data_IF_140617093505
#
_entry.id   IF_140617093505
#
_cell.length_a   1.000
_cell.length_b   1.000
_cell.length_c   1.000
_cell.angle_alpha   90.00
_cell.angle_beta   90.00
_cell.angle_gamma   90.00
#
_symmetry.space_group_name_H-M   'P 1'
#
loop_
_entity.id
_entity.type
_entity.pdbx_description
1 polymer ?
#
# COMPACT_ATOMS: atom_id res chain seq x y z
N UNK A 1 -14.56 -6.83 -20.81
CA UNK A 1 -13.19 -6.69 -20.60
C UNK A 1 -12.54 -5.73 -19.36
N UNK A 2 -13.26 -4.08 -19.44
CA UNK A 2 -12.85 -3.20 -19.23
C UNK A 2 -13.43 -3.08 -17.41
N UNK A 3 -14.88 -3.51 -17.56
CA UNK A 3 -14.99 -3.94 -15.74
C UNK A 3 -14.53 -4.62 -14.98
N UNK A 4 -13.54 -5.26 -15.79
CA UNK A 4 -12.71 -6.15 -14.33
C UNK A 4 -11.56 -5.33 -13.89
N UNK A 5 -10.87 -4.70 -14.63
CA UNK A 5 -9.34 -3.87 -14.28
C UNK A 5 -9.59 -2.46 -12.86
N UNK A 6 -10.66 -2.10 -13.19
CA UNK A 6 -11.75 -1.10 -12.38
C UNK A 6 -11.88 -1.26 -10.82
N UNK A 7 -11.27 -2.66 -10.61
CA UNK A 7 -12.30 -3.14 -9.47
C UNK A 7 -10.63 -3.40 -8.27
N UNK A 8 -9.48 -3.00 -8.82
CA UNK A 8 -8.16 -2.96 -7.79
C UNK A 8 -7.71 -1.56 -7.64
N UNK A 9 -8.94 -0.60 -7.66
CA UNK A 9 -8.67 0.76 -6.76
C UNK A 9 -8.20 0.57 -5.25
N UNK A 10 -6.74 1.01 -4.79
CA UNK A 10 -6.31 0.57 -3.08
C UNK A 10 -7.21 1.14 -2.54
N UNK A 11 -8.13 0.87 -1.69
CA UNK A 11 -8.83 2.36 -1.15
C UNK A 11 -8.18 2.42 -0.32
N UNK A 12 -8.92 4.08 -0.12
CA UNK A 12 -7.81 4.75 0.81
C UNK A 12 -8.35 4.97 2.25
N UNK A 13 -8.76 3.85 2.74
CA UNK A 13 -8.83 3.21 4.12
C UNK A 13 -7.98 1.96 4.59
N UNK A 14 -7.12 2.38 5.77
CA UNK A 14 -6.64 1.25 6.45
C UNK A 14 -7.41 0.45 7.49
N UNK A 15 -6.65 -0.56 7.95
CA UNK A 15 -7.47 -1.16 8.49
C UNK A 15 -7.40 -1.25 10.13
N UNK A 16 -6.63 0.35 10.49
CA UNK A 16 -6.65 0.95 11.65
C UNK A 16 -7.69 2.00 11.65
N UNK A 17 -7.70 2.19 10.87
CA UNK A 17 -9.20 3.65 10.17
C UNK A 17 -10.37 2.34 10.60
N UNK A 18 -10.79 1.57 9.61
CA UNK A 18 -11.99 0.73 9.98
C UNK A 18 -12.38 0.19 11.38
N UNK A 19 -10.86 0.01 11.41
CA UNK A 19 -11.47 -0.81 13.61
C UNK A 19 -11.97 0.52 14.59
N UNK A 20 -10.88 1.59 13.98
CA UNK A 20 -11.46 2.94 14.67
C UNK A 20 -13.08 3.43 14.87
N UNK A 21 -13.68 3.51 12.80
CA UNK A 21 -14.52 3.47 12.89
C UNK A 21 -15.47 2.66 13.66
N UNK A 22 -15.40 1.78 13.65
CA UNK A 22 -16.12 0.42 14.02
C UNK A 22 -16.21 0.58 15.81
N UNK A 23 -15.48 1.05 16.42
CA UNK A 23 -15.25 1.17 17.68
C UNK A 23 -16.27 2.39 18.20
N UNK A 24 -15.76 3.23 17.39
CA UNK A 24 -17.06 4.63 18.15
C UNK A 24 -18.46 4.59 17.28
N UNK A 25 -18.71 3.85 16.43
CA UNK A 25 -19.43 3.42 16.13
C UNK A 25 -20.17 2.56 16.75
N UNK A 26 -19.71 1.21 17.48
CA UNK A 26 -20.24 0.61 18.47
C UNK A 26 -20.21 1.30 19.47
N UNK A 27 -20.09 2.27 19.93
CA UNK A 27 -19.89 3.11 21.09
C UNK A 27 -21.23 4.31 21.00
N UNK A 28 -21.95 3.91 20.66
CA UNK A 28 -23.12 4.56 20.23
C UNK A 28 -23.27 6.35 19.52
N UNK A 29 -21.83 6.61 19.44
CA UNK A 29 -21.38 7.70 18.63
C UNK A 29 -22.36 8.20 17.05
N UNK A 30 -22.60 9.25 16.90
CA UNK A 30 -23.41 9.86 15.46
C UNK A 30 -22.29 9.09 14.64
N UNK A 31 -22.77 8.81 13.35
CA UNK A 31 -22.09 8.51 12.30
C UNK A 31 -21.00 9.91 12.14
N UNK A 32 -21.56 11.01 11.92
CA UNK A 32 -20.90 12.15 11.82
C UNK A 32 -19.73 12.83 13.07
N UNK A 33 -20.29 12.17 14.09
CA UNK A 33 -19.39 12.60 15.65
C UNK A 33 -17.92 11.29 15.19
N UNK A 34 -18.02 10.20 15.03
CA UNK A 34 -17.51 9.00 14.75
C UNK A 34 -16.21 9.53 13.43
N UNK A 35 -17.47 10.13 12.55
CA UNK A 35 -16.34 10.48 11.05
C UNK A 35 -15.36 11.48 12.03
N UNK A 36 -16.06 12.65 11.97
CA UNK A 36 -15.11 13.73 12.86
C UNK A 36 -13.86 13.59 13.50
N UNK A 37 -14.26 12.62 14.54
CA UNK A 37 -12.77 12.18 15.60
C UNK A 37 -11.91 11.62 14.64
N UNK A 38 -12.24 10.50 13.82
CA UNK A 38 -10.96 9.77 12.62
C UNK A 38 -10.56 10.63 11.64
N UNK A 39 -10.99 12.09 11.24
CA UNK A 39 -10.85 12.77 10.28
C UNK A 39 -9.22 13.55 10.77
N UNK A 40 -9.31 13.93 11.75
CA UNK A 40 -7.18 13.58 12.62
C UNK A 40 -6.37 12.76 12.25
N UNK A 41 -7.05 11.80 12.22
CA UNK A 41 -5.67 10.46 11.45
C UNK A 41 -5.98 10.34 10.17
N UNK A 42 -6.64 11.18 9.34
CA UNK A 42 -6.87 11.23 7.62
C UNK A 42 -5.62 12.93 7.44
N UNK A 43 -5.21 13.27 8.18
CA UNK A 43 -4.65 14.93 8.00
C UNK A 43 -3.24 14.13 6.97
N UNK A 44 -2.68 13.41 7.55
CA UNK A 44 -1.34 12.75 6.94
C UNK A 44 -1.42 12.57 5.51
N UNK A 45 -2.46 12.40 5.11
CA UNK A 45 -2.98 12.36 3.44
C UNK A 45 -3.58 13.51 2.66
N UNK A 46 -3.25 14.15 2.60
CA UNK A 46 -4.12 15.37 1.78
C UNK A 46 -5.01 14.69 0.93
N UNK A 47 -5.02 14.05 -0.07
CA UNK A 47 -6.30 13.67 -0.70
C UNK A 47 -7.24 12.97 0.45
N UNK A 48 -6.96 12.20 1.08
CA UNK A 48 -7.75 11.52 2.59
C UNK A 48 -8.37 12.53 3.35
N UNK A 49 -8.03 13.39 3.48
CA UNK A 49 -8.52 14.53 4.13
C UNK A 49 -9.21 15.29 3.09
N UNK A 50 -9.36 15.66 2.10
CA UNK A 50 -10.36 16.18 1.57
C UNK A 50 -11.49 15.65 0.79
N UNK A 51 -11.29 13.95 0.63
CA UNK A 51 -12.48 13.24 0.80
C UNK A 51 -12.91 12.87 2.09
N UNK A 52 -12.33 12.84 3.41
CA UNK A 52 -13.41 13.01 4.67
C UNK A 52 -13.93 14.33 4.82
N UNK A 53 -13.57 15.67 4.47
CA UNK A 53 -14.32 16.56 4.26
C UNK A 53 -15.59 16.88 3.53
N UNK A 54 -15.39 16.27 2.36
CA UNK A 54 -16.83 16.17 1.20
C UNK A 54 -17.55 14.89 1.84
N UNK A 55 -17.08 13.99 2.44
CA UNK A 55 -18.05 12.77 3.01
C UNK A 55 -18.80 13.29 4.13
N UNK A 56 -17.99 14.23 5.00
CA UNK A 56 -18.61 14.84 5.96
C UNK A 56 -19.45 15.88 5.99
N UNK A 57 -19.46 16.60 4.87
CA UNK A 57 -20.63 17.78 4.28
C UNK A 57 -21.59 16.43 3.97
N UNK A 58 -21.62 15.76 2.90
CA UNK A 58 -22.15 15.02 2.53
C UNK A 58 -23.56 13.89 3.80
N UNK A 59 -22.70 13.61 4.96
CA UNK A 59 -23.50 13.16 5.45
C UNK A 59 -24.27 14.14 6.51
N UNK A 60 -23.72 15.90 6.96
CA UNK A 60 -24.24 16.15 7.43
C UNK A 60 -25.22 16.97 6.62
N UNK A 61 -25.50 16.50 5.03
CA UNK A 61 -26.49 16.93 4.34
C UNK A 61 -27.32 15.87 4.39
N UNK A 62 -27.52 14.98 4.96
CA UNK A 62 -28.58 13.47 5.14
C UNK A 62 -27.95 12.08 4.19
N UNK A 63 -26.80 12.28 3.50
CA UNK A 63 -26.55 11.02 3.12
C UNK A 63 -26.51 10.02 4.04
N UNK A 64 -26.67 8.57 4.17
CA UNK A 64 -25.87 7.81 4.50
C UNK A 64 -24.53 7.76 4.66
N UNK A 65 -23.84 7.04 5.50
CA UNK A 65 -22.48 6.65 5.63
C UNK A 65 -22.18 6.38 5.07
N UNK A 66 -22.24 4.84 4.37
CA UNK A 66 -22.07 4.12 3.06
C UNK A 66 -22.00 5.30 1.79
N UNK A 67 -23.28 5.76 1.74
CA UNK A 67 -23.55 6.42 0.23
C UNK A 67 -22.09 7.63 0.23
N UNK A 68 -21.98 8.26 1.66
CA UNK A 68 -20.74 9.28 1.65
C UNK A 68 -19.61 8.89 1.20
N UNK A 69 -19.01 8.02 1.68
CA UNK A 69 -17.87 6.95 1.40
C UNK A 69 -17.96 6.52 0.03
N UNK A 70 -18.85 5.71 -0.76
CA UNK A 70 -18.72 5.51 -1.91
C UNK A 70 -18.59 6.47 -2.83
N UNK A 71 -19.54 7.80 -2.81
CA UNK A 71 -19.18 8.82 -3.57
C UNK A 71 -17.67 9.39 -3.60
N UNK A 72 -16.82 9.48 -2.64
CA UNK A 72 -15.34 9.74 -2.12
C UNK A 72 -13.93 8.37 -2.26
N UNK A 73 -14.92 7.12 -3.04
CA UNK A 73 -13.92 6.24 -3.37
C UNK A 73 -12.68 5.79 -2.21
N UNK A 74 -13.46 5.74 -0.77
CA UNK A 74 -12.89 5.65 0.37
C UNK A 74 -12.93 3.90 0.78
N UNK A 75 -13.63 2.86 -0.28
CA UNK A 75 -13.89 1.69 -0.31
C UNK A 75 -13.74 0.94 -1.68
N UNK A 76 -13.57 -0.38 -1.74
CA UNK A 76 -13.99 -0.76 -3.33
C UNK A 76 -14.87 -0.83 -3.27
N UNK A 77 -15.57 -1.53 -4.52
CA UNK A 77 -17.07 -1.54 -4.99
C UNK A 77 -17.73 -2.91 -4.32
N UNK A 78 -16.64 -3.79 -3.97
CA UNK A 78 -17.01 -5.38 -2.87
C UNK A 78 -16.91 -5.17 -1.74
N UNK A 79 -16.08 -3.94 -0.57
CA UNK A 79 -16.51 -3.53 0.63
C UNK A 79 -17.46 -2.55 0.42
N UNK A 80 -18.09 -1.84 -0.43
CA UNK A 80 -19.08 -0.90 -0.56
C UNK A 80 -20.53 -1.73 -0.26
N UNK A 81 -20.10 -3.06 -1.25
CA UNK A 81 -21.43 -3.97 -1.27
C UNK A 81 -21.78 -4.82 0.46
N UNK A 82 -20.79 -4.99 1.09
CA UNK A 82 -20.53 -5.43 2.43
C UNK A 82 -21.45 -4.31 3.08
N UNK A 83 -20.72 -3.13 3.08
CA UNK A 83 -20.99 -1.95 3.90
C UNK A 83 -22.34 -1.35 4.23
N UNK A 84 -22.85 -1.39 2.62
CA UNK A 84 -24.75 -1.53 2.48
C UNK A 84 -25.16 -2.37 3.46
N UNK A 85 -25.08 -3.96 3.39
CA UNK A 85 -26.24 -4.94 3.71
C UNK A 85 -25.27 -4.80 5.41
N UNK A 86 -24.46 -4.17 5.98
CA UNK A 86 -23.93 -3.56 7.36
C UNK A 86 -25.14 -2.53 7.70
N UNK A 87 -25.00 -1.58 6.59
CA UNK A 87 -26.16 -0.30 7.27
C UNK A 87 -27.60 -0.58 7.38
N UNK A 88 -27.92 -1.26 5.96
CA UNK A 88 -29.22 -1.79 6.28
C UNK A 88 -29.81 -2.86 7.41
N UNK A 89 -28.39 -3.47 7.98
CA UNK A 89 -28.76 -4.47 9.08
C UNK A 89 -28.52 -4.13 10.32
N UNK A 90 -28.37 -2.84 10.42
CA UNK A 90 -27.91 -1.77 11.79
C UNK A 90 -26.33 -2.83 12.27
N UNK A 91 -25.44 -4.05 11.39
CA UNK A 91 -24.13 -4.87 11.80
C UNK A 91 -23.21 -3.57 11.09
N UNK A 92 -22.98 -2.38 10.81
CA UNK A 92 -22.14 -1.68 10.09
C UNK A 92 -20.73 -1.44 10.80
N UNK A 93 -20.88 -1.66 12.18
CA UNK A 93 -19.52 -1.76 13.06
C UNK A 93 -19.03 -3.11 13.13
N UNK A 94 -19.68 -4.54 12.77
CA UNK A 94 -19.32 -5.64 12.76
C UNK A 94 -18.68 -6.11 11.27
N UNK A 95 -19.32 -5.22 10.51
CA UNK A 95 -18.76 -5.17 9.24
C UNK A 95 -17.76 -4.69 8.57
N UNK A 96 -17.35 -3.57 8.94
CA UNK A 96 -15.81 -2.67 9.24
C UNK A 96 -15.09 -3.89 10.29
N UNK A 97 -15.13 -4.09 10.94
CA UNK A 97 -14.11 -4.88 11.64
C UNK A 97 -13.97 -6.24 10.80
N UNK A 98 -14.97 -6.82 9.74
CA UNK A 98 -14.70 -8.24 9.22
C UNK A 98 -13.66 -7.51 7.77
N UNK A 99 -14.26 -6.32 7.62
CA UNK A 99 -13.32 -5.70 5.69
C UNK A 99 -11.75 -5.14 6.95
N UNK A 100 -11.50 -4.47 8.07
CA UNK A 100 -10.44 -4.58 8.88
C UNK A 100 -9.17 -5.86 8.84
N UNK A 101 -10.17 -6.79 9.16
CA UNK A 101 -9.28 -8.04 9.56
C UNK A 101 -9.30 -8.58 8.54
N UNK A 102 -9.61 -8.46 7.01
CA UNK A 102 -9.37 -9.09 5.41
C UNK A 102 -8.30 -8.13 5.06
N UNK A 103 -8.55 -6.86 5.68
CA UNK A 103 -7.12 -6.08 5.50
C UNK A 103 -5.57 -6.45 5.83
N UNK A 104 -5.80 -6.33 6.82
CA UNK A 104 -4.69 -6.90 7.73
C UNK A 104 -4.08 -8.17 7.63
N UNK A 105 -4.96 -9.81 7.19
CA UNK A 105 -4.62 -10.29 6.85
C UNK A 105 -3.76 -10.38 5.24
N UNK A 106 -4.13 -9.52 4.39
CA UNK A 106 -3.60 -8.86 3.28
C UNK A 106 -2.40 -8.63 3.68
N UNK A 107 -2.10 -7.48 4.09
CA UNK A 107 -0.79 -7.14 4.58
C UNK A 107 0.28 -8.02 4.94
N UNK A 108 -0.32 -8.79 6.17
CA UNK A 108 0.31 -9.75 6.60
C UNK A 108 0.89 -10.72 5.63
N UNK A 109 0.26 -11.38 4.69
CA UNK A 109 0.36 -12.15 3.70
C UNK A 109 1.49 -11.54 2.97
N UNK A 110 1.39 -10.13 2.01
CA UNK A 110 2.30 -9.55 1.58
C UNK A 110 3.37 -9.17 2.68
N UNK A 111 3.51 -8.96 4.03
CA UNK A 111 4.31 -8.73 4.34
C UNK A 111 5.88 -10.62 4.69
N UNK A 112 4.83 -11.76 5.56
CA UNK A 112 5.20 -12.55 5.37
C UNK A 112 5.94 -13.36 3.54
N UNK A 113 5.45 -12.90 2.48
CA UNK A 113 6.02 -13.15 1.31
C UNK A 113 7.56 -12.10 1.33
N UNK A 114 7.85 -11.03 1.63
CA UNK A 114 8.68 -10.00 1.86
C UNK A 114 9.67 -10.63 2.81
N UNK A 115 9.36 -10.94 3.72
CA UNK A 115 10.51 -11.69 5.03
C UNK A 115 10.69 -12.74 4.61
N UNK A 116 9.76 -13.58 3.55
CA UNK A 116 10.76 -15.17 3.39
C UNK A 116 11.83 -14.97 2.16
N UNK A 117 12.10 -13.50 1.39
CA UNK A 117 12.46 -13.04 0.51
C UNK A 117 13.84 -12.90 1.27
N UNK A 118 13.76 -12.06 2.52
CA UNK A 118 15.10 -11.35 3.11
C UNK A 118 15.97 -12.83 3.42
N UNK A 119 15.12 -13.19 4.25
CA UNK A 119 16.16 -14.83 4.75
C UNK A 119 16.65 -15.60 3.62
N UNK A 120 16.15 -15.62 2.45
CA UNK A 120 16.82 -16.43 1.32
C UNK A 120 17.84 -15.69 0.92
N UNK A 121 18.07 -14.58 0.79
CA UNK A 121 19.34 -13.52 0.95
C UNK A 121 20.60 -13.83 1.80
N UNK A 122 19.94 -14.04 2.79
CA UNK A 122 21.12 -14.07 3.82
C UNK A 122 21.72 -15.59 3.50
N UNK A 123 21.46 -16.66 3.56
CA UNK A 123 21.80 -18.15 3.35
C UNK A 123 22.70 -17.98 1.79
N UNK A 124 22.04 -16.92 0.49
CA UNK A 124 22.88 -17.10 -0.96
C UNK A 124 24.16 -16.38 0.18
N UNK A 125 23.96 -15.40 0.37
CA UNK A 125 25.51 -14.52 0.88
C UNK A 125 26.64 -14.94 1.58
N UNK A 126 26.18 -16.06 2.88
CA UNK A 126 26.78 -17.12 3.50
C UNK A 126 27.53 -18.13 2.47
N UNK A 127 26.66 -18.53 1.97
CA UNK A 127 26.73 -19.75 1.04
C UNK A 127 28.27 -19.05 -0.23
N UNK A 128 28.27 -17.62 -0.21
CA UNK A 128 28.88 -17.06 -1.72
C UNK A 128 30.58 -16.92 -0.56
N UNK A 129 30.39 -16.42 0.64
CA UNK A 129 31.61 -16.12 1.62
C UNK A 129 31.85 -17.58 1.68
N UNK A 130 31.56 -18.77 2.01
CA UNK A 130 32.11 -19.78 2.47
C UNK A 130 32.70 -19.97 1.19
N UNK A 131 31.83 -20.00 -0.11
CA UNK A 131 32.83 -20.78 -0.89
C UNK A 131 33.66 -19.98 -1.60
N UNK A 132 34.02 -18.70 -1.51
CA UNK A 132 35.51 -17.45 -1.85
C UNK A 132 36.52 -18.48 -0.57
N UNK A 133 36.08 -18.76 0.51
CA UNK A 133 37.45 -18.90 1.33
C UNK A 133 38.27 -20.77 1.12
N UNK A 134 37.27 -21.43 0.36
CA UNK A 134 37.66 -22.69 0.40
C UNK A 134 38.01 -22.95 -1.27
N UNK A 135 38.47 -22.08 -1.98
CA UNK A 135 39.03 -21.87 -3.29
C UNK A 135 39.98 -21.26 -3.11
N UNK A 136 40.20 -20.00 -2.33
CA UNK A 136 41.41 -19.07 -1.90
C UNK A 136 42.14 -20.21 -1.36
N UNK A 137 41.87 -20.99 -0.66
CA UNK A 137 42.80 -22.17 0.26
C UNK A 137 43.34 -23.09 -0.95
N UNK A 138 42.56 -23.41 -1.56
CA UNK A 138 43.04 -24.13 -2.96
C UNK A 138 43.68 -23.30 -4.23
N UNK A 139 44.14 -22.38 -4.39
CA UNK A 139 45.45 -21.38 -5.20
C UNK A 139 44.54 -21.00 -6.23
N UNK A 140 43.02 -21.38 -6.55
CA UNK A 140 42.03 -20.49 -7.21
C UNK A 140 42.45 -19.41 -8.10
N UNK A 141 42.61 -19.28 -9.05
CA UNK A 141 42.35 -17.39 -9.75
C UNK A 141 40.99 -16.61 -8.68
N UNK A 142 41.51 -15.41 -7.67
CA UNK A 142 40.66 -14.53 -7.58
C UNK A 142 39.96 -14.13 -7.84
N UNK A 143 40.48 -13.73 -9.62
CA UNK A 143 39.77 -12.49 -10.53
C UNK A 143 38.00 -13.26 -10.81
N UNK A 144 38.08 -14.21 -11.16
CA UNK A 144 36.52 -15.15 -11.05
C UNK A 144 35.50 -15.20 -10.27
N UNK A 145 36.32 -15.36 -8.67
CA UNK A 145 35.18 -15.39 -7.50
C UNK A 145 35.06 -13.77 -7.31
N UNK A 146 35.73 -12.36 -7.54
CA UNK A 146 35.24 -11.43 -7.58
C UNK A 146 34.81 -11.13 -8.14
N UNK A 147 34.38 -11.17 -9.55
CA UNK A 147 33.56 -11.09 -10.77
C UNK A 147 32.09 -11.53 -10.21
N UNK A 148 32.19 -12.83 -10.26
CA UNK A 148 31.38 -14.14 -9.13
C UNK A 148 30.35 -13.28 -8.13
N UNK A 149 30.95 -12.79 -7.23
CA UNK A 149 30.49 -11.76 -6.24
C UNK A 149 29.71 -10.85 -6.80
N UNK A 150 30.31 -9.99 -7.78
CA UNK A 150 29.81 -8.85 -8.07
C UNK A 150 28.80 -9.21 -8.90
N UNK A 151 28.47 -10.24 -9.79
CA UNK A 151 27.69 -10.19 -10.82
C UNK A 151 26.49 -10.85 -9.82
N UNK A 152 26.32 -11.94 -9.29
CA UNK A 152 25.41 -12.22 -8.06
C UNK A 152 24.66 -11.58 -6.95
N UNK A 153 25.70 -10.38 -6.27
CA UNK A 153 24.77 -9.60 -5.94
C UNK A 153 24.33 -8.63 -6.82
N UNK A 154 24.84 -8.16 -7.95
CA UNK A 154 23.92 -7.23 -8.91
C UNK A 154 22.19 -8.28 -9.32
N UNK A 155 22.68 -9.73 -9.87
CA UNK A 155 21.55 -10.31 -9.94
C UNK A 155 20.19 -10.53 -8.64
N UNK A 156 21.25 -10.59 -7.69
CA UNK A 156 20.19 -10.68 -6.76
C UNK A 156 19.63 -9.44 -6.41
N UNK A 157 19.86 -8.33 -6.34
CA UNK A 157 19.81 -7.10 -6.67
C UNK A 157 18.71 -6.47 -7.29
N UNK A 158 18.84 -6.71 -8.68
CA UNK A 158 17.90 -7.02 -9.44
C UNK A 158 16.70 -7.36 -9.73
N UNK A 159 16.58 -9.21 -9.00
CA UNK A 159 15.64 -9.77 -8.59
C UNK A 159 14.36 -9.02 -7.89
N UNK A 160 15.28 -8.55 -6.61
CA UNK A 160 14.37 -7.49 -5.63
C UNK A 160 14.08 -6.67 -6.28
N UNK A 161 14.85 -5.78 -7.14
CA UNK A 161 14.24 -4.72 -7.80
C UNK A 161 12.89 -5.10 -8.65
N UNK A 162 12.86 -6.22 -9.43
CA UNK A 162 11.52 -6.61 -10.09
C UNK A 162 10.78 -7.25 -9.29
N UNK A 163 11.12 -7.64 -7.77
CA UNK A 163 9.57 -8.18 -7.54
C UNK A 163 9.29 -6.87 -6.65
N UNK A 164 10.03 -5.86 -6.29
CA UNK A 164 9.61 -5.01 -5.45
C UNK A 164 9.37 -3.41 -6.88
N UNK A 165 9.65 -3.73 -7.86
CA UNK A 165 9.33 -2.77 -8.81
C UNK A 165 7.93 -2.87 -9.25
N UNK A 166 6.88 -2.30 -8.59
CA UNK A 166 5.52 -1.63 -9.24
C UNK A 166 5.53 -1.49 -10.77
N UNK A 167 5.57 -2.22 -11.35
CA UNK A 167 5.97 -1.10 -12.99
C UNK A 167 5.86 0.16 -13.40
N UNK A 168 4.81 1.21 -12.81
CA UNK A 168 4.85 2.68 -12.64
C UNK A 168 6.16 3.28 -11.87
N UNK A 169 7.15 2.42 -10.83
CA UNK A 169 8.18 3.00 -10.29
C UNK A 169 9.17 3.17 -10.98
N UNK A 170 9.97 2.11 -12.07
CA UNK A 170 10.26 1.88 -13.09
C UNK A 170 10.36 2.65 -14.17
N UNK A 171 8.57 3.14 -14.48
CA UNK A 171 8.15 3.68 -15.29
C UNK A 171 8.88 5.46 -14.99
N UNK A 172 8.30 5.69 -14.09
CA UNK A 172 8.74 7.18 -13.27
C UNK A 172 10.23 7.44 -13.07
N UNK A 173 11.54 6.25 -12.88
CA UNK A 173 12.06 6.65 -12.76
C UNK A 173 12.93 6.97 -13.99
N UNK A 174 12.74 6.21 -14.98
CA UNK A 174 12.60 5.84 -16.38
C UNK A 174 12.74 7.57 -17.30
N UNK A 175 11.20 7.57 -17.09
CA UNK A 175 10.65 9.22 -17.55
C UNK A 175 10.54 10.44 -16.23
N UNK A 176 11.43 10.30 -15.20
CA UNK A 176 12.22 11.28 -13.80
C UNK A 176 13.68 11.76 -15.18
N UNK A 177 14.33 10.47 -15.27
CA UNK A 177 15.34 10.64 -16.27
C UNK A 177 15.27 11.52 -17.24
N UNK A 178 14.59 11.36 -17.69
CA UNK A 178 14.02 11.61 -19.56
C UNK A 178 13.85 12.99 -19.32
N UNK A 179 13.46 13.35 -18.38
CA UNK A 179 12.72 14.87 -17.62
C UNK A 179 13.54 15.80 -17.65
N UNK A 180 14.73 15.96 -17.08
CA UNK A 180 15.44 16.88 -16.59
C UNK A 180 16.15 17.39 -17.69
N UNK A 181 15.33 17.60 -18.97
CA UNK A 181 15.58 18.74 -19.99
C UNK A 181 14.55 20.12 -19.89
N UNK A 182 13.60 19.47 -19.08
CA UNK A 182 12.91 20.78 -19.32
C UNK A 182 11.40 21.45 -17.76
N UNK A 183 11.85 22.09 -17.34
CA UNK A 183 10.82 22.02 -15.80
C UNK A 183 10.22 21.32 -14.77
N UNK A 184 10.87 21.65 -13.99
CA UNK A 184 10.59 20.70 -12.82
C UNK A 184 9.68 21.24 -11.65
N UNK A 185 9.34 22.52 -11.53
CA UNK A 185 8.79 22.96 -10.29
C UNK A 185 7.44 22.09 -9.98
N UNK A 186 6.72 22.35 -11.27
CA UNK A 186 4.80 21.73 -11.11
C UNK A 186 4.60 20.33 -11.07
N UNK A 187 5.30 19.48 -12.03
CA UNK A 187 5.38 18.02 -12.13
C UNK A 187 5.84 17.20 -10.74
N UNK A 188 6.96 17.54 -10.16
CA UNK A 188 7.02 17.02 -8.98
C UNK A 188 6.49 16.76 -7.85
N UNK A 189 5.54 18.04 -7.96
CA UNK A 189 4.83 17.96 -6.98
C UNK A 189 3.08 17.49 -7.33
N UNK A 190 2.80 17.01 -8.38
CA UNK A 190 1.75 16.42 -8.46
C UNK A 190 2.29 15.02 -8.28
N UNK A 191 3.79 14.71 -9.02
CA UNK A 191 4.33 12.96 -8.86
C UNK A 191 4.43 12.94 -7.49
N UNK A 192 5.06 13.53 -6.54
CA UNK A 192 4.51 13.24 -5.12
C UNK A 192 3.38 13.32 -4.76
N UNK A 193 2.55 14.18 -4.96
CA UNK A 193 0.84 13.57 -5.03
C UNK A 193 0.43 12.23 -5.04
N UNK A 194 0.56 11.62 -6.28
CA UNK A 194 0.69 10.26 -6.61
C UNK A 194 1.37 9.44 -6.29
N UNK A 195 2.48 9.67 -5.80
CA UNK A 195 3.36 8.82 -4.62
C UNK A 195 2.92 8.33 -3.85
N UNK A 196 2.71 9.36 -3.03
CA UNK A 196 2.18 9.04 -1.26
C UNK A 196 1.08 8.74 -1.48
N UNK A 197 -0.19 8.62 -2.72
CA UNK A 197 -1.20 7.81 -2.41
C UNK A 197 -1.43 6.28 -2.88
N UNK A 198 -0.04 6.01 -3.63
CA UNK A 198 0.76 4.70 -3.80
C UNK A 198 0.94 3.26 -2.84
N UNK A 199 1.89 4.19 -2.07
CA UNK A 199 2.24 3.27 -0.85
C UNK A 199 2.02 3.52 0.85
N UNK A 200 0.59 4.49 0.93
CA UNK A 200 0.20 4.73 2.22
C UNK A 200 -1.15 2.87 2.00
N UNK A 201 -0.63 1.82 1.61
CA UNK A 201 -2.12 0.63 1.47
C UNK A 201 -0.75 -0.16 1.69
#
# INVERSE_FOLDING_TARGET
MSKLLSQHRKPLMDAHWCRALATLLASGLSAEQAFTALKGQADRHYQLAKACDKALIDIQQGASLVSAMALHNFFNQYQLQQLKIGELSGSLPLTLINIANRLNRQRERNQRLKTQLKLSQAVIVIGLIAGTIITATKGGSFFYEIVGLIVMVIVTKLIYMMLEADIFSVLAKVWQRQLIMRNVGVFKRLFEYYWYSLFAA
#
